data_IF_630746461252
#
_entry.id   IF_630746461252
#
_cell.length_a   1.000
_cell.length_b   1.000
_cell.length_c   1.000
_cell.angle_alpha   90.00
_cell.angle_beta   90.00
_cell.angle_gamma   90.00
#
_symmetry.space_group_name_H-M   'P 1'
#
loop_
_entity.id
_entity.type
_entity.pdbx_description
1 polymer ?
#
# COMPACT_ATOMS: atom_id res chain seq x y z
N UNK A 1 24.34 -22.21 -12.21
CA UNK A 1 23.43 -20.99 -11.80
C UNK A 1 21.70 -21.92 -12.36
N UNK A 2 20.88 -22.08 -11.55
CA UNK A 2 19.93 -22.34 -12.04
C UNK A 2 19.25 -21.85 -12.88
N UNK A 3 18.95 -22.03 -14.29
CA UNK A 3 17.75 -20.94 -14.97
C UNK A 3 16.32 -20.74 -14.25
N UNK A 4 16.63 -19.33 -13.99
CA UNK A 4 15.47 -19.13 -13.71
C UNK A 4 14.61 -18.96 -14.88
N UNK A 5 13.69 -19.89 -14.62
CA UNK A 5 12.20 -19.57 -15.27
C UNK A 5 11.44 -17.97 -15.22
N UNK A 6 11.72 -16.88 -15.58
CA UNK A 6 10.84 -15.71 -15.13
C UNK A 6 9.40 -15.38 -15.39
N UNK A 7 8.84 -16.85 -16.40
CA UNK A 7 7.45 -16.36 -16.40
C UNK A 7 6.83 -17.09 -14.98
N UNK A 8 7.69 -18.20 -14.49
CA UNK A 8 6.80 -18.61 -13.24
C UNK A 8 7.14 -17.77 -12.35
N UNK A 9 7.99 -17.45 -11.97
CA UNK A 9 8.13 -16.08 -11.23
C UNK A 9 7.26 -15.08 -11.01
N UNK A 10 7.00 -14.35 -12.39
CA UNK A 10 5.72 -13.52 -12.05
C UNK A 10 4.47 -13.93 -12.15
N UNK A 11 4.09 -15.22 -12.63
CA UNK A 11 3.12 -15.90 -12.03
C UNK A 11 2.78 -15.93 -10.42
N UNK A 12 4.21 -16.43 -10.01
CA UNK A 12 3.82 -17.05 -8.27
C UNK A 12 3.72 -16.00 -7.44
N UNK A 13 4.64 -14.62 -7.95
CA UNK A 13 4.42 -13.18 -7.34
C UNK A 13 3.05 -12.27 -7.10
N UNK A 14 2.54 -12.70 -8.27
CA UNK A 14 0.99 -12.19 -9.06
C UNK A 14 0.27 -13.43 -7.93
N UNK A 15 0.35 -14.64 -7.93
CA UNK A 15 -0.24 -15.39 -6.70
C UNK A 15 -0.24 -14.65 -4.90
N UNK A 16 1.00 -14.32 -4.97
CA UNK A 16 1.17 -13.85 -3.50
C UNK A 16 0.47 -12.56 -3.02
N UNK A 17 1.02 -11.31 -4.27
CA UNK A 17 -0.03 -10.00 -4.25
C UNK A 17 -1.42 -10.52 -3.94
N UNK A 18 -2.11 -11.10 -4.60
CA UNK A 18 -3.31 -11.09 -4.73
C UNK A 18 -3.73 -12.06 -3.56
N UNK A 19 -3.11 -13.04 -2.74
CA UNK A 19 -3.15 -13.46 -1.27
C UNK A 19 -2.90 -12.16 -0.59
N UNK A 20 -2.19 -11.32 -0.81
CA UNK A 20 -1.91 -10.27 0.40
C UNK A 20 -2.98 -9.47 0.15
N UNK A 21 -3.24 -8.93 -0.74
CA UNK A 21 -4.21 -7.95 -0.80
C UNK A 21 -5.67 -8.78 -0.29
N UNK A 22 -6.28 -10.21 -0.57
CA UNK A 22 -6.93 -10.37 0.27
C UNK A 22 -7.20 -10.56 1.62
N UNK A 23 -5.57 -10.78 2.34
CA UNK A 23 -5.66 -10.85 3.65
C UNK A 23 -5.46 -9.43 4.22
N UNK A 24 -5.11 -8.48 4.02
CA UNK A 24 -4.78 -6.75 3.65
C UNK A 24 -6.61 -6.19 3.97
N UNK A 25 -7.49 -6.85 3.25
CA UNK A 25 -8.92 -6.26 3.15
C UNK A 25 -9.46 -7.06 4.08
N UNK A 26 -8.83 -8.42 4.60
CA UNK A 26 -9.73 -8.94 5.73
C UNK A 26 -9.31 -8.48 6.69
N UNK A 27 -8.30 -7.74 7.05
CA UNK A 27 -7.25 -7.16 8.09
C UNK A 27 -8.01 -6.38 8.37
N UNK A 28 -8.29 -5.21 7.49
CA UNK A 28 -9.03 -4.20 7.66
C UNK A 28 -10.22 -3.88 7.95
N UNK A 29 -11.45 -5.17 7.35
CA UNK A 29 -12.79 -5.18 8.17
C UNK A 29 -12.23 -5.91 9.51
N UNK A 30 -12.11 -6.41 9.70
CA UNK A 30 -11.49 -6.97 11.33
C UNK A 30 -11.12 -5.82 12.46
N UNK A 31 -10.48 -5.03 11.81
CA UNK A 31 -9.74 -3.85 12.66
C UNK A 31 -11.07 -2.86 12.72
N UNK A 32 -11.86 -2.21 11.65
CA UNK A 32 -13.14 -1.55 11.70
C UNK A 32 -13.99 -1.97 12.50
N UNK A 33 -14.21 -3.19 12.85
CA UNK A 33 -14.97 -4.17 13.54
C UNK A 33 -14.39 -3.54 15.18
N UNK A 34 -13.52 -3.95 15.21
CA UNK A 34 -12.90 -3.41 16.87
C UNK A 34 -12.93 -2.30 16.85
N UNK A 35 -12.47 -1.10 16.04
CA UNK A 35 -12.33 0.22 16.05
C UNK A 35 -14.25 0.59 16.56
N UNK A 36 -14.73 -0.14 15.84
CA UNK A 36 -16.32 0.23 16.25
C UNK A 36 -17.07 -0.17 17.03
N UNK A 37 -16.51 -1.04 17.95
CA UNK A 37 -16.54 -1.87 19.23
C UNK A 37 -16.56 -0.52 20.25
N UNK A 38 -15.45 0.67 19.80
CA UNK A 38 -15.16 1.69 21.28
C UNK A 38 -14.72 1.24 22.33
N UNK A 39 -14.16 -0.05 22.39
CA UNK A 39 -13.58 -0.34 23.80
C UNK A 39 -12.03 0.04 23.82
N UNK A 40 -11.15 0.27 25.28
CA UNK A 40 -10.51 0.77 25.16
C UNK A 40 -9.46 -0.36 24.73
N UNK A 41 -9.30 -1.53 25.68
CA UNK A 41 -8.97 -3.07 25.08
C UNK A 41 -9.87 -4.32 25.02
N UNK A 42 -9.67 -4.54 23.39
CA UNK A 42 -10.50 -6.04 23.50
C UNK A 42 -9.79 -7.16 23.13
N UNK A 43 -10.05 -8.24 24.01
CA UNK A 43 -9.72 -9.28 24.35
C UNK A 43 -10.03 -10.49 22.92
N UNK A 44 -9.16 -11.31 22.88
CA UNK A 44 -9.47 -12.81 22.26
C UNK A 44 -8.82 -13.69 23.22
N UNK A 45 -8.79 -14.59 22.77
CA UNK A 45 -8.65 -16.24 23.70
C UNK A 45 -6.87 -16.08 23.45
N UNK A 46 -6.22 -15.93 22.53
CA UNK A 46 -4.74 -15.58 22.80
C UNK A 46 -4.32 -14.24 22.30
N UNK A 47 -4.56 -13.08 21.93
CA UNK A 47 -4.42 -12.09 21.65
C UNK A 47 -5.12 -10.67 22.15
N UNK A 48 -4.66 -9.82 22.28
CA UNK A 48 -5.44 -8.61 22.72
C UNK A 48 -4.82 -7.11 21.81
N UNK A 49 -5.94 -6.21 21.39
CA UNK A 49 -6.37 -5.01 20.49
C UNK A 49 -6.36 -3.83 21.47
N UNK A 50 -5.69 -3.21 21.75
CA UNK A 50 -5.57 -1.24 22.18
C UNK A 50 -5.72 -0.28 21.78
N UNK A 51 -7.21 0.44 21.96
CA UNK A 51 -7.33 1.55 21.07
C UNK A 51 -6.65 2.63 21.71
N UNK A 52 -5.82 3.09 20.78
CA UNK A 52 -4.87 4.77 21.06
C UNK A 52 -5.18 5.44 19.40
N UNK A 53 -5.59 6.44 20.51
CA UNK A 53 -5.96 7.84 20.23
C UNK A 53 -4.75 8.39 19.94
N UNK A 54 -4.44 9.00 18.74
CA UNK A 54 -3.00 10.57 18.78
C UNK A 54 -3.84 11.66 17.36
N UNK A 55 -3.65 12.34 17.57
CA UNK A 55 -3.52 13.26 16.89
C UNK A 55 -2.35 13.31 16.08
N UNK A 56 -2.76 13.45 14.08
CA UNK A 56 -1.89 13.59 13.16
C UNK A 56 -2.04 14.77 12.43
N UNK A 57 -1.28 15.75 12.89
CA UNK A 57 -1.06 17.39 11.97
C UNK A 57 -0.01 16.83 10.39
N UNK A 58 -0.90 17.74 9.61
CA UNK A 58 -0.67 17.56 8.19
C UNK A 58 -0.25 18.55 8.01
N UNK A 59 0.95 19.57 7.59
CA UNK A 59 1.34 20.78 6.75
C UNK A 59 0.84 20.80 4.73
N UNK A 60 0.27 21.05 4.70
CA UNK A 60 -0.36 22.27 3.31
C UNK A 60 0.92 22.40 2.44
N UNK A 61 2.29 21.56 2.50
CA UNK A 61 3.14 22.23 1.85
C UNK A 61 2.92 23.00 0.39
N UNK A 62 2.04 22.56 -0.49
CA UNK A 62 1.11 23.26 -1.36
C UNK A 62 0.73 24.67 -1.42
N UNK A 63 -0.18 24.81 -0.49
CA UNK A 63 -0.34 26.64 -0.16
C UNK A 63 0.76 26.74 0.67
N UNK A 64 1.41 26.37 1.21
CA UNK A 64 2.70 27.34 1.65
C UNK A 64 3.86 27.47 0.37
N UNK A 65 4.09 26.57 0.00
CA UNK A 65 5.00 27.00 -1.73
C UNK A 65 4.37 28.03 -2.55
N UNK A 66 3.00 28.11 -2.62
CA UNK A 66 2.30 28.79 -3.17
C UNK A 66 2.67 30.16 -2.61
N UNK A 67 2.37 30.76 -1.35
CA UNK A 67 2.26 31.80 -0.43
C UNK A 67 3.89 32.23 -0.73
N UNK A 68 4.92 31.22 -0.12
CA UNK A 68 6.57 31.88 -0.20
C UNK A 68 6.58 31.84 -1.53
N UNK A 69 6.09 31.36 -2.72
CA UNK A 69 6.63 31.96 -3.92
C UNK A 69 8.55 31.39 -4.47
N UNK A 70 9.08 29.79 -3.77
CA UNK A 70 10.46 29.86 -3.57
C UNK A 70 10.79 30.25 -5.40
N UNK A 71 12.45 30.41 -5.27
CA UNK A 71 13.15 30.76 -6.47
C UNK A 71 13.45 29.68 -7.33
N UNK A 72 13.37 29.03 -8.92
CA UNK A 72 13.66 27.74 -9.30
C UNK A 72 15.27 27.37 -8.56
N UNK A 73 16.12 28.51 -8.35
CA UNK A 73 17.22 28.14 -8.07
C UNK A 73 17.42 27.02 -6.64
N UNK A 74 16.57 27.53 -5.67
CA UNK A 74 16.24 27.11 -4.28
C UNK A 74 15.57 25.59 -4.19
N UNK A 75 14.85 25.37 -5.38
CA UNK A 75 13.94 24.30 -5.84
C UNK A 75 15.08 23.00 -6.32
N UNK A 76 15.53 23.24 -7.27
CA UNK A 76 17.13 22.96 -7.71
C UNK A 76 18.25 22.32 -6.53
N UNK A 77 18.50 23.02 -5.99
CA UNK A 77 19.33 23.39 -4.81
C UNK A 77 18.90 21.78 -3.84
N UNK A 78 17.29 22.14 -4.27
CA UNK A 78 17.19 20.97 -2.91
C UNK A 78 16.56 19.54 -3.74
N UNK A 79 16.46 19.50 -4.58
CA UNK A 79 15.84 18.43 -5.37
C UNK A 79 16.90 17.41 -5.48
N UNK A 80 16.60 16.13 -5.42
CA UNK A 80 17.16 14.89 -5.75
C UNK A 80 16.91 13.71 -6.97
N UNK A 81 17.31 13.52 -7.55
CA UNK A 81 16.71 12.71 -8.75
C UNK A 81 17.32 11.02 -8.62
N UNK A 82 16.74 10.52 -8.39
CA UNK A 82 17.34 8.81 -8.07
C UNK A 82 16.68 7.81 -9.12
N UNK A 83 17.57 6.91 -9.56
CA UNK A 83 16.79 6.28 -10.61
C UNK A 83 16.76 4.63 -9.54
N UNK A 84 15.06 4.25 -10.04
CA UNK A 84 14.59 3.29 -9.43
C UNK A 84 13.68 2.34 -10.15
N UNK A 85 13.99 0.82 -9.72
CA UNK A 85 13.62 0.39 -10.64
C UNK A 85 12.42 -0.09 -9.64
N UNK A 86 10.75 -0.40 -10.23
CA UNK A 86 9.77 -0.63 -9.67
C UNK A 86 9.18 -1.43 -10.14
N UNK A 87 9.29 -3.08 -9.64
CA UNK A 87 8.22 -4.33 -10.39
C UNK A 87 6.60 -4.21 -9.85
N UNK A 88 5.64 -4.28 -10.83
CA UNK A 88 4.41 -4.05 -10.64
C UNK A 88 3.44 -5.30 -11.25
N UNK A 89 2.99 -6.19 -10.70
CA UNK A 89 2.02 -6.99 -11.05
C UNK A 89 0.84 -6.70 -11.67
N UNK A 90 0.09 -7.20 -12.07
CA UNK A 90 -1.07 -7.27 -12.98
C UNK A 90 -1.92 -8.68 -13.11
N UNK A 91 -2.96 -9.48 -13.20
CA UNK A 91 -3.53 -10.17 -13.96
C UNK A 91 -3.26 -9.60 -15.46
N UNK A 92 -3.30 -10.44 -16.37
CA UNK A 92 -2.80 -10.25 -17.80
C UNK A 92 -4.42 -9.86 -18.11
N UNK A 93 -4.79 -8.83 -19.24
CA UNK A 93 -5.87 -8.71 -19.93
C UNK A 93 -6.75 -9.67 -20.95
N UNK A 94 -5.47 -10.36 -21.24
CA UNK A 94 -5.82 -11.95 -22.21
C UNK A 94 -6.64 -12.63 -21.51
N UNK A 95 -6.29 -13.10 -20.23
CA UNK A 95 -6.56 -14.11 -19.14
C UNK A 95 -7.85 -13.53 -18.72
N UNK A 96 -7.70 -12.17 -18.49
CA UNK A 96 -9.18 -11.89 -17.47
C UNK A 96 -10.24 -11.69 -18.84
N UNK A 97 -10.19 -11.54 -20.18
CA UNK A 97 -11.17 -11.29 -20.93
C UNK A 97 -11.51 -13.19 -20.89
N UNK A 98 -10.99 -14.47 -21.35
CA UNK A 98 -11.71 -15.78 -21.28
C UNK A 98 -12.42 -16.03 -19.57
N UNK A 99 -12.09 -15.55 -18.68
CA UNK A 99 -12.82 -15.99 -17.07
C UNK A 99 -13.85 -15.53 -17.21
N UNK A 100 -14.41 -14.23 -18.20
CA UNK A 100 -15.52 -13.51 -18.15
C UNK A 100 -16.57 -14.01 -18.89
N UNK A 101 -15.99 -15.01 -19.89
CA UNK A 101 -16.90 -15.78 -20.77
C UNK A 101 -17.24 -17.19 -20.84
N UNK A 102 -16.61 -17.69 -19.53
CA UNK A 102 -17.32 -18.98 -18.95
C UNK A 102 -18.10 -18.82 -17.36
#
# INVERSE_FOLDING_TARGET
MNDINIQSVVDELGRIRAQQGQLKDREAELRDIIKNANVPVALGERFEAKRVESDRTSIDWKSVAEKLNPSRQLITAHTSVSHIISIRTSVRKDVLAEEAQS
#
